data_IF_335846487300
#
_entry.id   IF_335846487300
#
_cell.length_a   1.000
_cell.length_b   1.000
_cell.length_c   1.000
_cell.angle_alpha   90.00
_cell.angle_beta   90.00
_cell.angle_gamma   90.00
#
_symmetry.space_group_name_H-M   'P 1'
#
loop_
_entity.id
_entity.type
_entity.pdbx_description
1 polymer ?
#
# COMPACT_ATOMS: atom_id res chain seq x y z
N UNK A 1 -16.56 42.94 44.64
CA UNK A 1 -15.04 42.21 43.71
C UNK A 1 -15.27 41.11 43.07
N UNK A 2 -16.63 40.74 42.48
CA UNK A 2 -17.07 41.99 41.08
C UNK A 2 -16.81 40.37 39.86
N UNK A 3 -17.55 40.02 39.33
CA UNK A 3 -18.41 40.71 38.16
C UNK A 3 -17.90 40.83 36.69
N UNK A 4 -18.11 40.43 35.76
CA UNK A 4 -19.11 39.91 35.12
C UNK A 4 -19.06 38.90 33.76
N UNK A 5 -20.38 38.04 33.55
CA UNK A 5 -20.01 36.75 32.26
C UNK A 5 -20.27 37.80 30.99
N UNK A 6 -20.46 37.19 29.30
CA UNK A 6 -20.33 37.96 28.52
C UNK A 6 -21.66 38.28 28.23
N UNK A 7 -21.39 39.45 26.81
CA UNK A 7 -22.62 40.15 26.34
C UNK A 7 -23.08 39.15 25.29
N UNK A 8 -24.06 38.22 25.47
CA UNK A 8 -25.10 38.05 23.38
C UNK A 8 -25.53 39.53 23.48
N UNK A 9 -26.72 40.21 22.75
CA UNK A 9 -27.57 39.23 22.02
C UNK A 9 -27.81 40.24 20.41
N UNK A 10 -29.77 40.75 20.02
CA UNK A 10 -29.80 40.07 18.44
C UNK A 10 -30.59 40.86 17.47
N UNK A 11 -31.00 40.73 16.71
CA UNK A 11 -32.41 40.82 15.86
C UNK A 11 -32.12 42.45 15.43
N UNK A 12 -32.81 42.82 14.40
CA UNK A 12 -34.24 42.35 13.86
C UNK A 12 -34.38 42.58 12.34
N UNK A 13 -35.46 42.04 11.47
CA UNK A 13 -35.85 42.01 9.95
C UNK A 13 -36.60 42.80 9.44
N UNK A 14 -36.43 43.14 8.14
CA UNK A 14 -37.47 43.09 7.13
C UNK A 14 -37.24 44.47 5.84
N UNK A 15 -37.51 43.48 4.96
CA UNK A 15 -37.97 44.21 3.21
C UNK A 15 -37.78 45.73 3.33
N UNK A 16 -37.19 45.64 2.20
CA UNK A 16 -38.09 46.05 0.82
C UNK A 16 -37.33 47.02 -0.35
N UNK A 17 -36.83 46.78 -1.44
CA UNK A 17 -36.76 47.43 -2.84
C UNK A 17 -36.13 48.86 -3.01
N UNK A 18 -34.76 49.45 -3.94
CA UNK A 18 -35.22 49.77 -5.04
C UNK A 18 -33.88 49.87 -5.11
N UNK A 19 -33.48 49.99 -6.72
CA UNK A 19 -32.13 50.38 -7.30
C UNK A 19 -33.14 51.64 -8.52
N UNK A 20 -32.35 52.53 -9.26
CA UNK A 20 -31.34 52.74 -9.56
C UNK A 20 -30.74 54.71 -9.66
N UNK A 21 -29.36 54.42 -10.11
CA UNK A 21 -28.41 55.90 -10.66
C UNK A 21 -27.60 56.28 -9.76
N UNK A 22 -26.70 56.94 -9.76
CA UNK A 22 -26.04 56.90 -11.58
C UNK A 22 -24.64 58.01 -10.87
N UNK A 23 -23.88 58.00 -11.93
CA UNK A 23 -22.61 58.89 -12.40
C UNK A 23 -21.49 58.82 -10.95
N UNK A 24 -20.29 58.81 -11.96
CA UNK A 24 -19.08 59.10 -12.21
C UNK A 24 -18.20 60.12 -10.99
N UNK A 25 -17.11 59.25 -10.45
CA UNK A 25 -15.77 60.04 -10.34
C UNK A 25 -14.97 61.35 -10.37
N UNK A 26 -13.67 61.72 -10.13
CA UNK A 26 -12.61 61.15 -9.95
C UNK A 26 -11.59 61.68 -8.41
N UNK A 27 -10.83 61.15 -8.46
CA UNK A 27 -9.26 60.81 -7.46
C UNK A 27 -9.31 61.35 -5.96
N UNK A 28 -7.79 61.25 -5.96
CA UNK A 28 -6.59 60.71 -5.96
C UNK A 28 -5.83 60.24 -4.52
N UNK A 29 -4.58 60.06 -4.07
CA UNK A 29 -4.17 58.71 -3.87
C UNK A 29 -3.29 59.14 -2.16
N UNK A 30 -2.40 57.77 -2.35
CA UNK A 30 -1.68 57.66 -1.28
C UNK A 30 -1.94 56.65 -0.01
N UNK A 31 -1.29 55.89 0.79
CA UNK A 31 0.22 55.24 0.59
C UNK A 31 0.75 53.97 1.03
N UNK A 32 1.61 53.48 0.66
CA UNK A 32 2.37 52.27 1.23
C UNK A 32 2.77 51.79 2.65
N UNK A 33 2.88 51.04 3.17
CA UNK A 33 3.83 50.46 4.36
C UNK A 33 3.91 49.16 3.82
N UNK A 34 5.34 48.69 3.35
CA UNK A 34 5.83 47.42 3.37
C UNK A 34 6.50 47.29 4.76
N UNK A 35 6.81 46.17 5.66
CA UNK A 35 7.55 45.49 6.48
C UNK A 35 8.04 44.29 5.69
N UNK A 36 9.34 44.27 5.63
CA UNK A 36 9.94 42.97 4.83
C UNK A 36 10.90 42.03 5.51
N UNK A 37 10.85 41.19 6.14
CA UNK A 37 11.33 40.37 7.27
C UNK A 37 12.48 39.21 6.62
N UNK A 38 13.35 38.73 6.38
CA UNK A 38 13.75 37.46 5.99
C UNK A 38 13.43 36.33 6.06
N UNK A 39 13.18 35.67 5.18
CA UNK A 39 13.26 33.79 5.09
C UNK A 39 13.52 33.35 3.70
N UNK A 40 15.16 33.87 3.50
CA UNK A 40 15.94 33.94 2.31
C UNK A 40 17.03 32.82 2.36
N UNK A 41 17.48 32.88 3.53
CA UNK A 41 19.00 32.41 3.49
C UNK A 41 19.05 30.87 4.43
N UNK A 42 17.99 30.19 5.47
CA UNK A 42 17.92 29.14 6.06
C UNK A 42 17.49 27.78 4.84
N UNK A 43 17.49 28.21 3.45
CA UNK A 43 16.74 27.14 2.63
C UNK A 43 17.87 26.89 1.71
N UNK A 44 18.81 27.03 2.01
CA UNK A 44 20.28 26.91 1.13
C UNK A 44 21.53 25.78 1.84
N UNK A 45 21.16 25.32 3.30
CA UNK A 45 21.76 24.41 3.80
C UNK A 45 21.19 23.22 3.67
N UNK A 46 20.56 22.28 3.23
CA UNK A 46 19.48 21.37 3.43
C UNK A 46 19.84 20.39 1.78
N UNK A 47 20.56 21.44 1.20
CA UNK A 47 20.77 20.58 -0.27
C UNK A 47 22.14 19.53 -0.85
N UNK A 48 22.87 19.65 0.50
CA UNK A 48 23.86 18.71 0.24
C UNK A 48 24.62 17.43 0.92
N UNK A 49 23.15 16.76 1.22
CA UNK A 49 23.44 15.36 1.74
C UNK A 49 22.77 14.43 1.05
N UNK A 50 23.25 13.83 -0.25
CA UNK A 50 23.11 12.50 -1.07
C UNK A 50 22.76 11.57 0.20
N UNK A 51 22.15 10.54 0.43
CA UNK A 51 21.74 9.35 0.96
C UNK A 51 21.74 8.56 -0.13
N UNK A 52 23.20 7.62 0.29
CA UNK A 52 23.34 6.24 -0.65
C UNK A 52 22.32 5.46 -0.59
N UNK A 53 21.80 4.93 -1.48
CA UNK A 53 20.29 4.35 -1.93
C UNK A 53 21.00 2.95 -0.98
N UNK A 54 19.76 3.24 0.15
CA UNK A 54 19.56 1.91 0.91
C UNK A 54 18.38 0.62 0.17
N UNK A 55 18.58 -0.51 0.09
CA UNK A 55 17.65 -1.27 -0.70
C UNK A 55 16.21 -1.26 0.03
N UNK A 56 15.25 -0.72 -0.38
CA UNK A 56 13.98 -0.83 0.65
C UNK A 56 13.66 -2.34 0.86
N UNK A 57 12.93 -3.04 1.62
CA UNK A 57 12.57 -4.06 1.66
C UNK A 57 10.73 -3.84 2.29
N UNK A 58 10.02 -4.04 1.50
CA UNK A 58 8.52 -3.55 1.36
C UNK A 58 8.02 -5.02 2.63
N UNK A 59 7.38 -4.41 3.05
CA UNK A 59 6.80 -4.92 4.62
C UNK A 59 5.48 -5.91 3.90
N UNK A 60 5.54 -7.09 4.14
CA UNK A 60 4.44 -8.14 3.55
C UNK A 60 3.70 -8.32 5.30
N UNK A 61 2.66 -8.07 5.10
CA UNK A 61 1.80 -8.42 6.36
C UNK A 61 1.37 -9.79 6.59
N UNK A 62 2.50 -10.96 6.91
CA UNK A 62 1.16 -12.41 7.16
C UNK A 62 0.59 -12.09 8.11
N UNK A 63 -0.94 -12.38 8.13
CA UNK A 63 -1.60 -12.63 8.76
C UNK A 63 -1.42 -14.39 8.91
N UNK A 64 -0.84 -15.43 9.62
CA UNK A 64 -1.39 -16.53 9.43
C UNK A 64 -2.21 -17.37 9.46
N UNK A 65 -2.52 -18.28 8.34
CA UNK A 65 -3.48 -18.94 8.39
C UNK A 65 -3.41 -20.34 10.02
N UNK A 66 -4.45 -20.28 10.40
CA UNK A 66 -4.40 -21.23 11.64
C UNK A 66 -4.49 -22.77 11.47
N UNK A 67 -3.61 -23.29 11.75
CA UNK A 67 -2.87 -24.65 11.92
C UNK A 67 -2.29 -24.77 13.22
N UNK A 68 -2.21 -25.72 13.82
CA UNK A 68 -1.87 -25.68 15.49
C UNK A 68 -0.46 -26.82 15.44
N UNK A 69 0.07 -26.37 16.41
CA UNK A 69 0.47 -27.27 17.38
C UNK A 69 2.08 -26.93 17.90
N UNK A 70 2.01 -27.77 19.51
CA UNK A 70 3.12 -26.81 20.51
C UNK A 70 4.29 -27.92 20.05
N UNK A 71 5.59 -27.60 20.96
CA UNK A 71 6.68 -27.92 21.92
C UNK A 71 7.78 -27.49 21.91
N UNK A 72 8.41 -27.56 22.97
CA UNK A 72 9.24 -26.95 24.18
C UNK A 72 10.42 -28.28 24.64
N UNK A 73 11.55 -27.42 25.51
CA UNK A 73 12.42 -26.33 25.37
C UNK A 73 13.56 -26.68 26.04
N UNK A 74 15.02 -26.21 25.94
CA UNK A 74 16.07 -25.75 26.20
C UNK A 74 16.79 -27.65 26.51
N UNK A 75 18.35 -27.46 26.64
CA UNK A 75 19.47 -26.30 27.54
C UNK A 75 20.54 -27.11 27.84
N UNK A 76 21.53 -26.59 27.80
CA UNK A 76 22.98 -27.52 28.34
C UNK A 76 23.89 -25.92 28.80
N UNK A 77 25.04 -27.09 28.98
CA UNK A 77 25.82 -27.87 29.92
C UNK A 77 26.64 -27.70 30.83
N UNK A 78 27.78 -28.35 31.61
CA UNK A 78 29.12 -28.73 32.12
C UNK A 78 29.62 -30.07 32.17
N UNK A 79 30.89 -30.13 32.79
CA UNK A 79 31.59 -31.25 33.32
C UNK A 79 32.96 -31.35 33.33
N UNK A 80 33.49 -31.56 34.57
CA UNK A 80 35.28 -30.93 35.28
C UNK A 80 35.94 -32.46 35.29
N UNK A 81 37.09 -32.33 35.01
CA UNK A 81 38.28 -33.44 35.06
C UNK A 81 38.91 -33.16 37.06
N UNK A 82 39.26 -34.57 36.78
CA UNK A 82 40.03 -34.83 37.92
C UNK A 82 41.50 -35.07 38.12
N UNK A 83 42.39 -35.62 38.97
CA UNK A 83 43.47 -35.43 39.15
C UNK A 83 44.57 -36.68 39.77
N UNK A 84 45.64 -36.87 39.67
CA UNK A 84 46.60 -37.71 40.79
C UNK A 84 46.12 -38.96 40.67
N UNK A 85 47.22 -39.88 41.40
CA UNK A 85 48.82 -39.54 41.19
C UNK A 85 49.75 -40.67 41.37
N UNK A 86 51.23 -40.48 41.15
CA UNK A 86 52.43 -41.24 40.99
C UNK A 86 52.03 -42.66 41.73
N UNK A 87 53.61 -43.48 42.24
CA UNK A 87 55.13 -43.29 41.61
C UNK A 87 55.46 -44.96 42.18
N UNK A 88 56.12 -45.54 40.96
CA UNK A 88 57.45 -45.99 40.96
C UNK A 88 58.28 -47.22 40.08
N UNK A 89 59.28 -46.98 39.73
CA UNK A 89 59.98 -47.65 38.55
C UNK A 89 61.00 -48.91 39.41
N UNK A 90 61.87 -50.07 38.45
CA UNK A 90 61.81 -49.93 37.03
C UNK A 90 62.36 -50.86 36.88
N UNK A 91 62.62 -51.25 35.36
CA UNK A 91 63.89 -51.73 34.49
C UNK A 91 63.68 -52.44 32.95
N UNK A 92 64.62 -52.39 32.69
CA UNK A 92 65.17 -52.60 31.38
C UNK A 92 64.61 -53.36 30.16
N UNK A 93 63.74 -52.79 29.71
CA UNK A 93 63.28 -52.45 28.32
C UNK A 93 63.30 -51.56 27.29
N UNK A 94 64.03 -50.02 27.62
CA UNK A 94 63.98 -48.63 27.62
C UNK A 94 64.74 -48.49 26.12
N UNK A 95 65.68 -49.52 25.41
CA UNK A 95 66.45 -48.73 24.16
C UNK A 95 65.37 -48.67 23.37
N UNK A 96 64.92 -50.26 22.56
CA UNK A 96 64.15 -49.91 21.74
C UNK A 96 62.74 -49.30 21.60
N UNK A 97 62.27 -49.12 22.91
CA UNK A 97 61.03 -48.38 23.33
C UNK A 97 60.56 -47.39 23.08
N UNK A 98 62.16 -46.83 23.60
CA UNK A 98 62.50 -45.37 23.18
C UNK A 98 62.76 -44.66 21.94
N UNK A 99 63.52 -46.07 21.38
CA UNK A 99 63.47 -45.51 19.85
C UNK A 99 62.55 -45.02 18.56
N UNK A 100 61.47 -46.21 19.30
CA UNK A 100 60.31 -46.72 18.45
C UNK A 100 59.07 -45.51 18.62
N UNK A 101 59.39 -45.40 20.12
CA UNK A 101 58.21 -43.72 20.52
C UNK A 101 59.07 -42.54 19.65
N UNK A 102 60.08 -42.23 19.56
CA UNK A 102 60.93 -41.04 19.20
C UNK A 102 60.71 -41.25 17.58
N UNK A 103 60.67 -42.37 17.12
CA UNK A 103 59.85 -42.83 15.72
C UNK A 103 58.70 -42.43 15.43
N UNK A 104 57.57 -43.02 16.70
CA UNK A 104 56.53 -43.06 16.19
C UNK A 104 56.11 -41.02 16.48
N UNK A 105 57.10 -40.83 17.66
CA UNK A 105 56.39 -38.94 17.30
C UNK A 105 57.03 -38.28 16.52
N UNK A 106 58.17 -38.19 16.05
CA UNK A 106 58.44 -37.90 14.53
C UNK A 106 57.47 -38.23 13.69
N UNK A 107 57.06 -39.23 13.08
CA UNK A 107 56.40 -39.41 12.27
C UNK A 107 54.94 -38.92 12.38
N UNK A 108 54.28 -38.73 13.94
CA UNK A 108 52.79 -38.09 14.17
C UNK A 108 53.34 -36.62 13.86
N UNK A 109 54.29 -36.23 14.49
CA UNK A 109 54.65 -34.74 14.29
C UNK A 109 54.53 -34.01 13.08
N UNK A 110 55.46 -35.03 12.01
CA UNK A 110 55.50 -34.77 10.74
C UNK A 110 54.13 -34.75 9.96
N UNK A 111 53.45 -35.77 10.27
CA UNK A 111 52.18 -35.91 9.83
C UNK A 111 50.74 -34.78 10.44
N UNK A 112 51.27 -34.77 11.59
CA UNK A 112 50.18 -33.19 12.54
C UNK A 112 50.89 -31.89 11.57
N UNK A 113 51.69 -31.96 11.34
CA UNK A 113 52.74 -30.38 10.54
C UNK A 113 51.78 -30.70 9.00
N UNK A 114 51.72 -32.25 8.85
CA UNK A 114 51.41 -32.25 7.10
C UNK A 114 49.96 -31.74 7.38
N UNK A 115 49.25 -32.64 7.88
CA UNK A 115 47.77 -32.01 8.16
C UNK A 115 47.45 -31.22 8.41
N UNK A 116 48.01 -30.38 9.38
CA UNK A 116 48.02 -29.02 9.41
C UNK A 116 48.54 -27.89 8.38
N UNK A 117 49.31 -27.94 7.54
CA UNK A 117 49.72 -27.63 6.41
C UNK A 117 48.52 -27.65 5.16
N UNK A 118 47.71 -29.56 5.05
CA UNK A 118 46.96 -29.33 4.71
C UNK A 118 45.60 -28.55 4.19
N UNK A 119 45.25 -28.30 5.77
CA UNK A 119 44.58 -28.17 6.34
C UNK A 119 44.33 -26.11 5.97
N UNK A 120 45.72 -25.53 6.47
CA UNK A 120 45.74 -24.44 5.96
C UNK A 120 45.63 -24.33 4.62
N UNK A 121 46.40 -24.95 3.65
CA UNK A 121 46.06 -24.70 2.55
C UNK A 121 44.70 -24.92 2.09
N UNK A 122 44.20 -25.98 2.60
CA UNK A 122 42.59 -25.88 2.24
C UNK A 122 41.81 -24.54 2.67
N UNK A 123 42.06 -24.37 3.96
CA UNK A 123 41.32 -23.10 4.32
C UNK A 123 41.75 -21.93 3.37
N UNK A 124 43.10 -22.04 3.09
CA UNK A 124 43.48 -20.69 2.01
C UNK A 124 43.01 -20.69 0.45
N UNK A 125 42.86 -22.07 0.15
CA UNK A 125 41.92 -22.34 -1.50
C UNK A 125 40.49 -22.55 -1.20
N UNK A 126 40.03 -22.49 0.26
CA UNK A 126 38.45 -22.41 0.11
C UNK A 126 38.27 -20.75 0.47
N UNK A 127 39.32 -19.70 1.06
CA UNK A 127 39.64 -18.38 1.14
C UNK A 127 39.54 -17.60 -0.11
N UNK A 128 40.51 -18.68 -0.60
CA UNK A 128 40.59 -18.13 -2.00
C UNK A 128 39.61 -18.38 -3.20
N UNK A 129 38.80 -19.46 -2.62
CA UNK A 129 37.77 -19.78 -3.75
C UNK A 129 36.47 -18.85 -3.50
N UNK A 130 36.34 -18.46 -2.18
CA UNK A 130 34.62 -17.33 -1.68
C UNK A 130 35.53 -16.13 -1.77
N UNK A 131 37.07 -15.60 -2.22
CA UNK A 131 37.34 -14.10 -3.23
C UNK A 131 37.65 -14.09 -4.47
N UNK A 132 37.54 -15.67 -5.12
CA UNK A 132 37.96 -15.41 -6.46
C UNK A 132 36.16 -16.13 -6.85
N UNK A 133 35.13 -17.12 -6.21
CA UNK A 133 33.99 -16.79 -6.44
C UNK A 133 33.32 -15.56 -6.98
N UNK A 134 33.56 -15.50 -8.34
CA UNK A 134 32.57 -14.22 -8.38
C UNK A 134 31.58 -13.41 -7.55
N UNK A 135 31.60 -12.76 -7.20
CA UNK A 135 30.85 -11.78 -6.35
C UNK A 135 29.38 -11.73 -7.34
N UNK A 136 28.30 -12.67 -7.10
CA UNK A 136 27.25 -11.90 -7.61
C UNK A 136 26.94 -10.75 -7.20
N UNK A 137 27.69 -9.55 -7.52
CA UNK A 137 27.33 -8.31 -7.42
C UNK A 137 26.30 -9.08 -8.93
N UNK A 138 24.97 -9.46 -8.85
CA UNK A 138 24.33 -9.26 -9.92
C UNK A 138 24.19 -7.32 -9.74
N UNK A 139 24.52 -6.94 -10.93
CA UNK A 139 24.30 -5.29 -11.04
C UNK A 139 22.62 -5.62 -11.05
N UNK A 140 22.22 -4.88 -9.84
CA UNK A 140 20.42 -4.50 -10.13
C UNK A 140 20.45 -4.24 -11.12
N UNK A 141 18.95 -4.83 -11.89
CA UNK A 141 18.57 -4.76 -13.20
C UNK A 141 18.10 -2.93 -13.25
N UNK A 142 18.82 -1.77 -14.24
CA UNK A 142 18.27 -0.91 -14.35
C UNK A 142 16.59 -1.10 -14.14
N UNK A 143 16.29 -0.07 -13.01
CA UNK A 143 14.86 0.20 -13.03
C UNK A 143 13.93 0.53 -14.16
N UNK A 144 13.07 -0.27 -14.98
CA UNK A 144 12.47 0.51 -15.99
C UNK A 144 11.53 1.58 -15.64
N UNK A 145 11.89 2.63 -16.71
CA UNK A 145 10.58 3.71 -16.32
C UNK A 145 9.78 3.96 -17.99
N UNK A 146 8.39 3.66 -17.66
CA UNK A 146 7.51 4.02 -18.41
C UNK A 146 6.77 5.46 -18.49
N UNK A 147 7.05 6.09 -19.42
CA UNK A 147 6.09 7.23 -19.16
C UNK A 147 4.19 7.36 -19.79
N UNK A 148 3.73 7.80 -18.93
CA UNK A 148 2.35 7.80 -19.11
C UNK A 148 1.81 8.88 -20.33
N UNK A 149 2.98 9.73 -20.55
CA UNK A 149 2.61 10.89 -21.78
C UNK A 149 1.71 10.58 -23.27
N UNK A 150 1.51 9.51 -23.47
CA UNK A 150 1.10 8.81 -24.58
C UNK A 150 -0.10 7.91 -24.46
N UNK A 151 -0.59 7.77 -23.29
CA UNK A 151 -2.07 7.42 -22.71
C UNK A 151 -2.93 7.93 -23.56
N UNK A 152 -3.95 6.87 -24.20
CA UNK A 152 -5.08 7.17 -24.47
C UNK A 152 -6.12 7.53 -23.74
N UNK A 153 -6.57 8.74 -23.47
CA UNK A 153 -7.31 9.04 -22.29
C UNK A 153 -8.64 8.50 -22.97
N UNK A 154 -9.73 8.15 -22.23
CA UNK A 154 -11.05 7.60 -22.04
C UNK A 154 -11.82 8.14 -21.16
N UNK A 155 -12.57 9.25 -21.48
CA UNK A 155 -13.29 10.62 -20.93
C UNK A 155 -14.53 9.85 -20.44
N UNK A 156 -14.49 10.32 -19.42
CA UNK A 156 -15.84 10.03 -18.30
C UNK A 156 -16.74 10.92 -18.71
N UNK A 157 -18.34 10.61 -18.58
CA UNK A 157 -19.11 11.51 -18.61
C UNK A 157 -19.35 13.06 -17.70
N UNK A 158 -19.84 13.73 -18.64
CA UNK A 158 -19.82 15.24 -18.52
C UNK A 158 -20.10 15.45 -16.70
N UNK A 159 -19.19 16.38 -16.06
CA UNK A 159 -19.75 16.39 -14.49
C UNK A 159 -18.74 15.59 -13.41
N UNK A 160 -18.72 14.41 -14.47
CA UNK A 160 -18.31 12.90 -13.91
C UNK A 160 -16.74 13.28 -13.97
N UNK A 161 -16.10 12.50 -12.69
CA UNK A 161 -14.74 12.20 -11.99
C UNK A 161 -14.19 11.01 -11.62
N UNK A 162 -13.09 10.84 -11.35
CA UNK A 162 -12.54 9.88 -9.94
C UNK A 162 -13.00 8.51 -10.66
N UNK A 163 -12.04 7.99 -11.59
CA UNK A 163 -12.38 6.91 -11.64
C UNK A 163 -11.37 5.92 -11.08
N UNK A 164 -11.27 5.59 -9.89
CA UNK A 164 -10.26 5.68 -8.70
C UNK A 164 -10.02 3.97 -8.76
N UNK A 165 -10.85 3.37 -8.77
CA UNK A 165 -10.45 1.73 -9.25
C UNK A 165 -10.76 1.29 -9.87
N UNK A 166 -10.56 0.02 -11.13
CA UNK A 166 -11.14 -0.59 -11.76
C UNK A 166 -10.59 -1.76 -12.17
N UNK A 167 -11.78 -2.91 -13.00
CA UNK A 167 -12.21 -4.00 -12.79
C UNK A 167 -12.41 -4.41 -14.22
N UNK A 168 -11.99 -5.78 -14.39
CA UNK A 168 -12.87 -6.69 -15.34
C UNK A 168 -13.41 -7.70 -15.25
N UNK A 169 -14.60 -7.92 -16.12
CA UNK A 169 -15.17 -9.28 -15.56
C UNK A 169 -14.42 -10.57 -15.98
N UNK A 170 -14.68 -11.33 -16.21
CA UNK A 170 -14.44 -12.85 -16.44
C UNK A 170 -14.56 -12.94 -18.21
N UNK A 171 -15.48 -12.05 -18.81
CA UNK A 171 -15.65 -12.12 -20.58
C UNK A 171 -14.45 -11.38 -20.93
N UNK A 172 -14.10 -10.66 -20.57
CA UNK A 172 -13.06 -10.02 -20.65
C UNK A 172 -13.34 -8.16 -20.91
N UNK A 173 -14.89 -8.47 -20.16
CA UNK A 173 -15.30 -6.63 -20.62
C UNK A 173 -15.02 -5.91 -19.24
N UNK A 174 -15.08 -4.26 -19.95
CA UNK A 174 -14.57 -3.10 -19.40
C UNK A 174 -14.05 -2.26 -20.06
N UNK A 175 -13.23 -1.34 -19.03
CA UNK A 175 -13.08 -1.28 -17.86
C UNK A 175 -14.46 -0.92 -17.36
N UNK A 176 -15.22 -1.37 -15.69
CA UNK A 176 -15.39 -1.26 -15.07
C UNK A 176 -14.95 0.04 -13.70
N UNK A 177 -15.44 0.83 -13.51
CA UNK A 177 -14.85 1.81 -12.77
C UNK A 177 -15.78 2.67 -12.05
N UNK A 178 -15.28 2.65 -10.64
CA UNK A 178 -16.28 3.73 -9.59
C UNK A 178 -16.05 4.69 -9.86
N UNK A 179 -16.91 5.87 -9.95
CA UNK A 179 -16.77 7.23 -10.14
C UNK A 179 -17.89 8.24 -9.19
N UNK A 180 -17.11 9.54 -9.03
CA UNK A 180 -17.67 10.66 -8.04
C UNK A 180 -19.09 10.82 -7.70
N UNK A 181 -20.16 10.42 -8.56
CA UNK A 181 -20.99 10.49 -8.38
C UNK A 181 -21.67 9.42 -7.52
N UNK A 182 -21.25 8.46 -7.42
CA UNK A 182 -21.32 7.21 -5.99
C UNK A 182 -22.02 6.13 -7.65
N UNK A 183 -21.60 5.82 -8.85
CA UNK A 183 -21.88 5.04 -9.60
C UNK A 183 -20.39 4.09 -10.13
N UNK A 184 -21.05 2.90 -10.18
CA UNK A 184 -20.19 2.08 -11.32
C UNK A 184 -20.33 2.49 -12.22
N UNK A 185 -19.53 2.69 -13.72
CA UNK A 185 -19.57 3.10 -14.54
C UNK A 185 -19.32 1.61 -15.50
N UNK A 186 -19.50 1.20 -16.85
CA UNK A 186 -18.95 0.18 -17.39
C UNK A 186 -18.69 0.51 -19.64
N UNK A 187 -17.40 0.58 -19.43
CA UNK A 187 -17.32 1.43 -20.54
C UNK A 187 -17.68 -0.10 -21.77
N UNK A 188 -18.60 -0.01 -22.87
CA UNK A 188 -19.27 -0.44 -23.91
C UNK A 188 -18.51 -0.51 -25.38
N UNK A 189 -17.08 -0.19 -25.11
CA UNK A 189 -16.26 0.41 -26.67
C UNK A 189 -17.14 1.59 -27.36
N UNK A 190 -16.03 1.95 -27.83
CA UNK A 190 -16.30 3.71 -28.76
C UNK A 190 -17.77 3.42 -29.44
N UNK A 191 -18.62 2.42 -29.80
CA UNK A 191 -20.08 2.82 -30.44
C UNK A 191 -20.87 2.94 -29.57
N UNK A 192 -20.86 2.28 -28.06
CA UNK A 192 -21.74 2.18 -26.93
C UNK A 192 -21.05 3.19 -25.57
N UNK A 193 -19.98 3.51 -25.71
CA UNK A 193 -19.91 4.55 -24.50
C UNK A 193 -19.76 4.09 -23.13
N UNK A 194 -19.64 5.02 -22.01
CA UNK A 194 -20.11 5.03 -20.62
C UNK A 194 -21.34 4.69 -20.58
N UNK A 195 -22.07 3.24 -19.86
CA UNK A 195 -23.22 2.89 -19.59
C UNK A 195 -22.88 2.76 -17.92
N UNK A 196 -24.22 2.98 -16.85
CA UNK A 196 -24.24 3.00 -15.69
C UNK A 196 -24.59 1.05 -15.92
N UNK A 197 -23.77 0.49 -14.46
CA UNK A 197 -23.63 -1.12 -14.02
C UNK A 197 -24.06 -0.48 -12.68
N UNK A 198 -23.66 -0.27 -11.81
CA UNK A 198 -24.25 -0.02 -10.77
C UNK A 198 -24.23 0.92 -9.82
N UNK A 199 -25.33 0.96 -8.96
CA UNK A 199 -25.40 2.19 -8.33
C UNK A 199 -26.18 1.90 -6.84
N UNK A 200 -26.14 2.57 -5.39
CA UNK A 200 -26.60 2.51 -4.34
C UNK A 200 -28.40 2.88 -4.41
N UNK A 201 -29.18 2.22 -3.61
CA UNK A 201 -30.43 2.07 -3.43
C UNK A 201 -30.90 3.56 -3.53
N UNK A 202 -30.64 4.62 -3.19
CA UNK A 202 -31.03 6.07 -2.91
C UNK A 202 -30.56 6.53 -4.43
N UNK A 203 -29.61 6.19 -4.99
CA UNK A 203 -29.01 6.84 -6.20
C UNK A 203 -29.87 7.78 -6.67
N UNK A 204 -31.18 7.46 -7.48
CA UNK A 204 -31.99 7.43 -8.56
C UNK A 204 -33.53 8.44 -7.56
N UNK A 205 -33.20 7.72 -6.39
CA UNK A 205 -34.22 8.78 -5.53
C UNK A 205 -33.78 10.34 -5.15
N UNK A 206 -32.58 10.89 -5.34
CA UNK A 206 -31.65 11.62 -4.77
C UNK A 206 -31.25 12.26 -5.78
N UNK A 207 -31.98 13.90 -6.32
CA UNK A 207 -31.34 14.04 -7.39
C UNK A 207 -30.32 15.14 -7.04
N UNK A 208 -29.87 14.92 -6.28
CA UNK A 208 -28.43 15.82 -6.16
C UNK A 208 -27.00 13.86 -6.27
N UNK A 209 -27.78 13.44 -6.88
CA UNK A 209 -27.08 12.14 -7.12
C UNK A 209 -26.94 11.79 -8.76
N UNK A 210 -27.92 12.55 -9.29
CA UNK A 210 -27.83 12.72 -10.70
C UNK A 210 -27.96 13.96 -11.15
N UNK A 211 -27.45 14.87 -10.40
CA UNK A 211 -27.64 16.13 -11.28
C UNK A 211 -26.05 16.77 -10.86
N UNK A 212 -25.51 17.06 -11.86
CA UNK A 212 -23.82 17.44 -11.75
C UNK A 212 -24.07 18.85 -11.68
N UNK A 213 -24.95 19.33 -10.78
CA UNK A 213 -25.33 20.85 -9.91
C UNK A 213 -24.37 21.54 -8.83
N UNK A 214 -24.32 19.94 -8.33
CA UNK A 214 -23.42 20.40 -6.92
C UNK A 214 -22.18 19.40 -6.73
N UNK A 215 -20.66 19.96 -5.92
CA UNK A 215 -19.71 18.90 -6.05
C UNK A 215 -19.95 18.03 -5.12
N UNK A 216 -18.80 16.72 -6.10
CA UNK A 216 -19.14 14.97 -5.95
C UNK A 216 -18.96 15.41 -4.41
N UNK A 217 -17.89 15.83 -3.47
CA UNK A 217 -17.39 15.73 -2.64
C UNK A 217 -18.63 16.33 -1.48
N UNK A 218 -19.63 17.15 -1.94
CA UNK A 218 -20.47 17.92 -0.89
C UNK A 218 -21.68 16.64 -1.04
N UNK A 219 -21.61 15.37 -1.81
CA UNK A 219 -22.53 14.39 -2.05
C UNK A 219 -22.02 13.05 -1.79
N UNK A 220 -21.03 12.80 -2.23
CA UNK A 220 -20.22 11.57 -1.69
C UNK A 220 -21.33 10.51 -1.10
N UNK A 221 -21.28 11.16 0.17
CA UNK A 221 -21.64 10.41 1.46
C UNK A 221 -22.92 10.47 1.51
N UNK A 222 -23.95 11.08 0.71
CA UNK A 222 -25.27 10.29 0.42
C UNK A 222 -25.34 9.66 -0.92
N UNK A 223 -24.32 9.92 -1.96
CA UNK A 223 -24.74 9.12 -3.20
C UNK A 223 -24.13 7.85 -2.99
N UNK A 224 -22.75 7.62 -2.11
CA UNK A 224 -21.90 6.95 -2.18
C UNK A 224 -20.68 7.23 -3.57
N UNK A 225 -19.58 6.69 -2.66
CA UNK A 225 -18.49 6.96 -3.41
C UNK A 225 -17.45 5.71 -3.69
N UNK A 226 -17.93 4.95 -4.49
CA UNK A 226 -17.22 3.23 -4.97
C UNK A 226 -15.35 3.76 -5.02
N UNK A 227 -14.75 2.92 -4.20
CA UNK A 227 -13.18 2.75 -4.39
C UNK A 227 -12.45 2.03 -4.74
N UNK A 228 -12.77 0.91 -4.40
CA UNK A 228 -12.64 -0.76 -4.73
C UNK A 228 -12.97 -1.76 -5.36
N UNK A 229 -13.09 -2.15 -6.32
CA UNK A 229 -13.99 -2.81 -7.33
C UNK A 229 -13.00 -4.33 -7.69
N UNK A 230 -13.94 -5.71 -7.64
CA UNK A 230 -13.12 -6.20 -7.88
C UNK A 230 -13.85 -7.83 -8.16
N UNK A 231 -14.50 -8.56 -9.41
CA UNK A 231 -14.99 -9.58 -9.91
C UNK A 231 -14.59 -10.77 -9.10
N UNK A 232 -15.59 -11.26 -8.37
CA UNK A 232 -15.92 -12.74 -8.21
C UNK A 232 -15.56 -13.71 -9.50
N UNK A 233 -14.76 -14.63 -9.68
CA UNK A 233 -14.96 -14.88 -11.40
C UNK A 233 -16.11 -16.23 -11.27
N UNK A 234 -15.89 -16.99 -10.14
CA UNK A 234 -16.96 -18.05 -10.50
C UNK A 234 -18.11 -17.82 -10.40
N UNK A 235 -18.86 -16.31 -10.29
CA UNK A 235 -20.87 -15.76 -9.84
C UNK A 235 -20.31 -14.82 -11.32
N UNK A 236 -19.18 -14.15 -11.36
CA UNK A 236 -19.23 -12.80 -11.64
C UNK A 236 -20.03 -11.87 -11.14
N UNK A 237 -20.35 -12.04 -9.91
CA UNK A 237 -20.67 -11.01 -8.98
C UNK A 237 -19.25 -9.68 -8.87
N UNK A 238 -20.04 -8.46 -8.79
CA UNK A 238 -18.80 -7.46 -8.34
C UNK A 238 -18.86 -7.02 -7.15
N UNK A 239 -17.68 -7.03 -6.41
CA UNK A 239 -17.44 -6.65 -4.90
C UNK A 239 -17.42 -5.34 -5.01
N UNK A 240 -18.00 -3.78 -4.17
CA UNK A 240 -17.68 -2.45 -4.28
C UNK A 240 -17.27 -2.44 -2.82
N UNK A 241 -16.44 -1.73 -2.92
CA UNK A 241 -15.94 -0.70 -1.67
C UNK A 241 -16.22 0.41 -1.46
N UNK A 242 -17.13 0.79 -0.91
CA UNK A 242 -17.86 2.15 -0.75
C UNK A 242 -17.05 2.85 0.49
N UNK A 243 -16.59 3.93 0.17
CA UNK A 243 -16.12 4.69 1.36
C UNK A 243 -17.07 5.14 2.34
N UNK A 244 -18.31 5.60 1.76
CA UNK A 244 -19.60 5.99 3.10
C UNK A 244 -20.74 4.84 3.17
N UNK A 245 -20.91 4.22 2.34
CA UNK A 245 -21.93 2.91 2.14
C UNK A 245 -21.47 1.44 2.25
N UNK A 246 -19.90 1.10 2.97
CA UNK A 246 -19.58 -0.30 3.61
C UNK A 246 -19.39 -0.65 2.14
N UNK A 247 -18.94 -2.30 2.40
CA UNK A 247 -18.94 -3.48 1.72
C UNK A 247 -20.20 -3.27 1.25
N UNK A 248 -20.36 -3.54 -0.44
CA UNK A 248 -21.11 -3.73 -1.09
C UNK A 248 -21.19 -4.85 -2.14
N UNK A 249 -22.03 -5.21 -2.99
CA UNK A 249 -22.33 -6.66 -3.73
C UNK A 249 -23.21 -6.37 -4.72
N UNK A 250 -22.80 -6.48 -6.42
CA UNK A 250 -23.89 -6.63 -7.29
C UNK A 250 -23.93 -7.62 -8.31
N UNK A 251 -24.80 -8.45 -9.01
CA UNK A 251 -24.75 -9.16 -9.56
C UNK A 251 -23.97 -8.92 -10.71
N UNK A 252 -23.88 -10.10 -12.25
CA UNK A 252 -23.52 -10.01 -13.29
C UNK A 252 -24.18 -9.03 -14.22
N UNK A 253 -25.10 -8.54 -13.90
CA UNK A 253 -26.29 -8.12 -14.80
C UNK A 253 -26.64 -6.31 -14.56
N UNK A 254 -25.86 -6.02 -13.34
CA UNK A 254 -25.81 -4.65 -12.91
C UNK A 254 -26.98 -4.40 -12.41
N UNK A 255 -27.30 -3.11 -11.79
CA UNK A 255 -28.44 -2.66 -11.47
C UNK A 255 -28.31 -1.65 -9.77
N UNK A 256 -29.39 -2.50 -8.74
CA UNK A 256 -28.87 -2.23 -7.46
C UNK A 256 -28.34 -2.57 -6.62
N UNK A 257 -26.86 -2.39 -6.38
CA UNK A 257 -26.18 -2.79 -5.43
C UNK A 257 -26.73 -3.18 -3.91
N UNK A 258 -26.76 -4.92 -3.41
CA UNK A 258 -26.76 -5.16 -1.94
C UNK A 258 -25.53 -4.27 -1.58
N UNK A 259 -25.78 -3.61 -0.54
CA UNK A 259 -24.79 -3.77 1.05
C UNK A 259 -24.98 -4.84 1.80
N UNK A 260 -23.42 -5.16 2.20
CA UNK A 260 -23.25 -6.68 2.66
C UNK A 260 -23.07 -6.53 4.08
N UNK A 261 -22.14 -5.44 4.45
CA UNK A 261 -21.54 -4.67 5.97
C UNK A 261 -21.50 -3.42 5.81
N UNK A 262 -21.66 -2.84 7.19
CA UNK A 262 -21.31 -1.24 7.46
C UNK A 262 -20.68 -0.91 8.49
N UNK A 263 -20.05 -2.49 9.42
CA UNK A 263 -19.79 -2.34 10.48
C UNK A 263 -19.23 -3.77 10.58
N UNK A 264 -17.81 -4.08 11.77
CA UNK A 264 -17.26 -5.74 12.07
C UNK A 264 -18.20 -5.98 13.12
N UNK A 265 -18.02 -7.71 13.33
CA UNK A 265 -18.92 -8.38 13.70
C UNK A 265 -18.42 -8.04 15.55
N UNK A 266 -17.42 -7.05 15.42
CA UNK A 266 -17.34 -6.24 17.11
C UNK A 266 -18.07 -5.12 17.88
N UNK A 267 -18.93 -4.89 16.46
CA UNK A 267 -19.43 -3.66 16.80
C UNK A 267 -19.15 -2.34 16.24
N UNK A 268 -17.87 -2.40 15.79
CA UNK A 268 -17.40 -0.94 15.30
C UNK A 268 -17.40 -1.07 14.09
N UNK A 269 -18.15 0.54 13.90
CA UNK A 269 -18.58 0.84 12.43
C UNK A 269 -17.63 1.55 11.19
N UNK A 270 -17.66 0.94 9.65
CA UNK A 270 -16.93 1.91 9.22
C UNK A 270 -17.34 3.08 9.04
N UNK A 271 -15.70 3.92 8.63
CA UNK A 271 -15.90 5.42 8.55
C UNK A 271 -15.51 5.49 6.82
N UNK A 272 -14.39 5.02 6.63
CA UNK A 272 -14.15 4.88 5.45
C UNK A 272 -13.54 3.84 4.28
N UNK A 273 -13.84 2.62 4.23
CA UNK A 273 -13.77 1.94 3.57
C UNK A 273 -12.86 1.69 1.86
N UNK A 274 -12.23 1.50 1.62
CA UNK A 274 -11.61 2.10 0.70
C UNK A 274 -11.41 1.16 -0.84
N UNK A 275 -10.01 -0.03 -0.57
CA UNK A 275 -9.39 -0.87 -0.96
C UNK A 275 -10.31 -2.20 -0.90
N UNK A 276 -10.39 -3.18 -1.80
CA UNK A 276 -10.56 -4.60 -1.65
C UNK A 276 -10.08 -5.31 -2.67
N UNK A 277 -9.90 -6.84 -2.32
CA UNK A 277 -9.90 -7.62 -3.07
C UNK A 277 -10.43 -9.17 -3.03
N UNK A 278 -11.00 -9.96 -4.00
CA UNK A 278 -11.59 -11.36 -3.43
C UNK A 278 -10.79 -12.53 -3.67
N UNK A 279 -10.71 -13.61 -2.97
CA UNK A 279 -10.07 -14.79 -3.13
C UNK A 279 -10.84 -15.78 -4.07
N UNK A 280 -10.70 -15.39 -4.99
CA UNK A 280 -10.76 -16.62 -6.35
C UNK A 280 -11.51 -17.70 -6.01
N UNK A 281 -11.05 -18.47 -4.88
CA UNK A 281 -11.14 -19.67 -4.78
C UNK A 281 -12.74 -19.79 -3.61
N UNK A 282 -12.56 -19.03 -2.50
CA UNK A 282 -13.73 -18.93 -1.36
C UNK A 282 -14.35 -18.15 -1.98
N UNK A 283 -14.52 -17.16 -2.38
CA UNK A 283 -15.41 -15.69 -2.22
C UNK A 283 -15.07 -14.92 -1.55
N UNK A 284 -14.01 -15.18 -0.47
CA UNK A 284 -14.15 -14.42 0.76
C UNK A 284 -13.35 -13.09 0.46
N UNK A 285 -13.96 -11.64 0.57
CA UNK A 285 -13.44 -10.33 0.65
C UNK A 285 -12.17 -10.23 1.71
N UNK A 286 -11.59 -9.20 0.92
CA UNK A 286 -10.83 -8.78 2.23
C UNK A 286 -10.21 -7.30 1.68
N UNK A 287 -10.51 -6.29 2.90
CA UNK A 287 -11.17 -4.97 2.54
C UNK A 287 -10.50 -4.31 3.47
N UNK A 288 -10.29 -2.76 3.07
CA UNK A 288 -9.64 -1.79 4.31
C UNK A 288 -10.45 -0.64 4.59
N UNK A 289 -10.09 -0.48 6.00
CA UNK A 289 -11.67 0.85 6.26
C UNK A 289 -9.83 1.64 6.92
N UNK A 290 -9.63 2.77 5.69
CA UNK A 290 -8.66 3.56 6.01
C UNK A 290 -8.35 4.15 7.02
N UNK A 291 -9.30 4.81 7.91
CA UNK A 291 -9.76 5.21 9.10
C UNK A 291 -11.17 4.90 9.73
N UNK A 292 -10.77 4.56 10.98
CA UNK A 292 -11.59 4.13 12.52
C UNK A 292 -12.60 5.62 12.53
N UNK A 293 -12.29 6.73 12.66
CA UNK A 293 -12.39 8.19 12.74
C UNK A 293 -13.34 8.58 12.65
N UNK A 294 -12.31 9.16 11.13
CA UNK A 294 -13.09 10.26 9.93
C UNK A 294 -13.31 9.50 8.66
N UNK A 295 -14.55 10.10 8.24
CA UNK A 295 -15.02 9.81 6.62
C UNK A 295 -14.26 10.56 5.34
N UNK A 296 -13.95 9.77 4.51
CA UNK A 296 -13.22 10.38 3.28
C UNK A 296 -13.08 11.91 3.26
N UNK A 297 -14.43 12.71 3.57
CA UNK A 297 -14.42 14.04 3.06
C UNK A 297 -13.40 15.02 3.88
N UNK A 298 -13.29 14.23 5.25
CA UNK A 298 -11.60 14.49 6.31
C UNK A 298 -10.24 14.37 5.96
N UNK A 299 -10.28 13.58 4.39
CA UNK A 299 -8.79 13.14 4.36
C UNK A 299 -7.40 14.05 4.37
N UNK A 300 -7.46 15.64 4.36
CA UNK A 300 -7.02 15.92 4.54
C UNK A 300 -5.97 16.10 6.55
N UNK A 301 -7.42 16.11 6.95
CA UNK A 301 -7.51 15.70 8.63
C UNK A 301 -6.86 14.33 9.14
N UNK A 302 -7.03 13.25 8.57
CA UNK A 302 -6.55 12.07 8.56
C UNK A 302 -4.95 11.98 7.98
N UNK A 303 -4.36 12.63 7.17
CA UNK A 303 -3.21 12.96 6.81
C UNK A 303 -2.16 14.03 7.83
N UNK A 304 -3.18 14.68 8.30
CA UNK A 304 -2.11 15.92 8.97
C UNK A 304 -2.00 15.27 10.61
N UNK A 305 -3.20 14.34 10.89
CA UNK A 305 -3.36 13.41 11.88
C UNK A 305 -2.14 12.61 12.60
N UNK A 306 -2.49 11.90 11.39
CA UNK A 306 -0.91 10.70 11.12
C UNK A 306 -1.37 9.51 11.81
N UNK A 307 -2.69 9.72 12.08
CA UNK A 307 -3.04 8.68 13.18
C UNK A 307 -3.61 7.06 12.46
N UNK A 308 -2.70 5.89 13.09
CA UNK A 308 -2.89 4.61 12.68
C UNK A 308 -4.26 4.05 13.27
N UNK A 309 -5.19 4.60 12.77
CA UNK A 309 -6.39 3.87 13.55
C UNK A 309 -7.27 3.04 12.40
N UNK A 310 -6.71 2.85 10.94
CA UNK A 310 -7.37 1.65 9.58
C UNK A 310 -7.29 0.55 10.22
N UNK A 311 -7.72 -0.35 9.37
CA UNK A 311 -8.06 -1.58 9.61
C UNK A 311 -7.83 -2.45 8.35
N UNK A 312 -7.61 -3.68 8.46
CA UNK A 312 -7.77 -4.29 7.02
C UNK A 312 -8.78 -5.95 7.79
N UNK A 313 -9.82 -6.23 7.03
CA UNK A 313 -10.63 -6.43 7.27
C UNK A 313 -11.18 -7.95 6.51
N UNK A 314 -11.95 -9.08 6.78
CA UNK A 314 -12.33 -10.21 6.36
C UNK A 314 -13.71 -10.32 6.15
N UNK A 315 -14.72 -10.36 4.99
CA UNK A 315 -16.19 -11.14 5.35
C UNK A 315 -15.83 -11.96 4.55
N UNK A 316 -16.11 -13.29 5.37
CA UNK A 316 -16.72 -14.45 5.28
C UNK A 316 -17.45 -14.95 4.42
N UNK A 317 -17.74 -15.26 2.88
CA UNK A 317 -18.71 -15.41 2.13
C UNK A 317 -19.60 -16.47 2.50
N UNK A 318 -19.11 -17.63 3.03
CA UNK A 318 -20.43 -18.32 3.88
C UNK A 318 -21.27 -18.26 5.02
N UNK A 319 -20.44 -17.23 5.98
CA UNK A 319 -20.61 -17.16 7.32
C UNK A 319 -21.62 -15.73 7.42
N UNK A 320 -21.31 -14.74 6.51
CA UNK A 320 -21.44 -13.35 6.03
C UNK A 320 -21.00 -12.54 7.28
N UNK A 321 -19.83 -12.86 7.76
CA UNK A 321 -19.60 -12.26 8.91
C UNK A 321 -18.06 -11.44 8.77
N UNK A 322 -18.31 -10.13 9.57
CA UNK A 322 -16.79 -9.22 9.24
C UNK A 322 -15.95 -9.68 10.46
N UNK A 323 -14.78 -9.72 10.37
CA UNK A 323 -13.60 -9.90 11.80
C UNK A 323 -12.61 -8.83 11.08
N UNK A 324 -12.08 -8.14 11.84
CA UNK A 324 -10.97 -7.76 11.94
C UNK A 324 -9.68 -8.72 11.72
N UNK A 325 -8.54 -8.38 10.88
CA UNK A 325 -8.03 -9.24 10.87
C UNK A 325 -6.47 -8.66 10.90
N UNK A 326 -6.40 -7.45 11.09
CA UNK A 326 -5.44 -6.18 11.43
C UNK A 326 -6.07 -5.17 11.91
N UNK A 327 -5.68 -4.33 12.98
CA UNK A 327 -6.20 -2.68 13.58
C UNK A 327 -4.60 -1.83 13.73
N UNK A 328 -4.65 -0.90 13.83
CA UNK A 328 -3.73 0.39 13.96
C UNK A 328 -2.84 0.18 13.17
N UNK A 329 -3.47 0.46 11.78
CA UNK A 329 -3.07 0.48 10.30
C UNK A 329 -2.78 2.10 9.85
N UNK A 330 -1.81 2.32 9.27
CA UNK A 330 -1.59 3.63 8.84
C UNK A 330 -1.84 4.05 7.66
N UNK A 331 -3.41 4.70 7.48
CA UNK A 331 -4.12 4.80 6.34
C UNK A 331 -3.96 4.05 5.12
N UNK A 332 -4.66 2.42 5.51
CA UNK A 332 -4.39 1.59 4.76
C UNK A 332 -5.42 2.17 3.26
N UNK A 333 -5.18 2.07 2.25
CA UNK A 333 -5.96 2.21 0.93
C UNK A 333 -6.13 0.56 -0.10
N UNK A 334 -5.09 0.53 -0.89
CA UNK A 334 -5.29 -0.75 -1.26
C UNK A 334 -5.06 -2.13 -0.61
N UNK A 335 -5.44 -3.15 -0.97
CA UNK A 335 -5.20 -4.32 -0.73
C UNK A 335 -5.22 -5.15 -1.67
N UNK A 336 -4.35 -6.39 -1.94
CA UNK A 336 -4.13 -7.09 -2.55
C UNK A 336 -4.20 -8.84 -1.97
N UNK A 337 -4.79 -9.83 -2.27
CA UNK A 337 -4.66 -11.20 -2.25
C UNK A 337 -3.51 -11.62 -2.57
N UNK A 338 -2.43 -12.79 -2.46
CA UNK A 338 -1.59 -13.10 -2.70
C UNK A 338 -1.73 -14.23 -3.90
N UNK A 339 -1.05 -14.47 -5.03
CA UNK A 339 -1.03 -15.43 -6.15
C UNK A 339 -1.35 -17.29 -5.37
N UNK A 340 -0.18 -17.43 -4.20
CA UNK A 340 -0.29 -18.39 -3.72
C UNK A 340 -1.28 -18.44 -2.35
N UNK A 341 -2.14 -16.91 -2.29
CA UNK A 341 -2.91 -17.07 -0.86
C UNK A 341 -2.66 -17.94 -0.30
N UNK A 342 -1.52 -17.49 0.30
CA UNK A 342 -0.79 -17.31 1.78
C UNK A 342 -0.58 -16.11 2.67
N UNK A 343 -0.85 -15.16 1.53
CA UNK A 343 -1.06 -13.73 2.63
C UNK A 343 -2.18 -12.71 1.68
N UNK A 344 -1.20 -11.31 2.53
CA UNK A 344 -2.40 -10.18 2.09
C UNK A 344 -1.51 -9.16 2.06
N UNK A 345 -1.05 -7.92 0.78
CA UNK A 345 -0.11 -7.21 0.84
C UNK A 345 -1.45 -5.77 1.11
N UNK A 346 -0.90 -4.99 1.77
CA UNK A 346 -1.68 -3.77 1.93
C UNK A 346 -0.55 -2.93 1.88
N UNK A 347 -1.44 -1.70 1.09
CA UNK A 347 -0.79 -0.42 0.31
C UNK A 347 -1.26 0.44 1.81
N UNK A 348 -0.13 1.02 2.35
CA UNK A 348 -0.38 2.78 3.73
C UNK A 348 0.45 3.58 3.15
N UNK A 349 -0.65 4.41 3.05
CA UNK A 349 -0.40 5.82 2.13
C UNK A 349 0.61 6.64 2.92
N UNK A 350 0.76 6.60 4.10
CA UNK A 350 1.58 7.68 4.96
C UNK A 350 2.64 6.62 5.87
N UNK A 351 2.90 5.34 5.37
CA UNK A 351 3.84 5.07 6.40
C UNK A 351 5.05 4.42 5.69
N UNK A 352 6.04 5.57 6.44
CA UNK A 352 7.50 5.64 5.57
C UNK A 352 8.75 4.57 5.33
N UNK A 353 8.01 3.50 5.73
CA UNK A 353 8.51 1.97 6.21
C UNK A 353 9.06 0.67 4.37
N UNK A 354 8.66 1.33 3.47
CA UNK A 354 9.39 1.35 2.01
C UNK A 354 9.73 2.63 2.16
N UNK A 355 10.81 2.63 0.64
CA UNK A 355 11.17 4.32 0.51
C UNK A 355 10.46 4.21 -0.73
N UNK A 356 9.04 3.71 -0.32
CA UNK A 356 8.69 4.06 -1.93
C UNK A 356 8.71 5.99 -2.57
N UNK A 357 8.53 5.99 -3.72
CA UNK A 357 9.28 7.47 -3.74
C UNK A 357 7.45 8.57 -3.57
N UNK A 358 6.31 8.00 -3.68
CA UNK A 358 5.15 8.39 -3.00
C UNK A 358 4.71 8.14 -2.05
N UNK A 359 3.18 8.64 -2.25
CA UNK A 359 2.43 7.68 -0.66
C UNK A 359 1.25 6.72 -1.75
N UNK A 360 1.52 5.41 -1.63
CA UNK A 360 0.46 4.77 -2.00
C UNK A 360 -0.84 4.32 -1.63
N UNK A 361 -1.42 4.06 -3.00
CA UNK A 361 -3.20 4.01 -3.33
C UNK A 361 -3.05 2.67 -3.54
N UNK A 362 -4.12 2.27 -4.29
CA UNK A 362 -4.27 0.78 -4.53
C UNK A 362 -3.29 -0.07 -4.98
N UNK A 363 -3.54 -1.03 -4.68
CA UNK A 363 -2.13 -2.68 -5.24
C UNK A 363 -2.90 -3.39 -5.60
N UNK A 364 -1.81 -4.04 -6.95
CA UNK A 364 -3.19 -4.93 -7.89
C UNK A 364 -1.67 -6.07 -8.15
N UNK A 365 -2.35 -7.13 -7.99
CA UNK A 365 -1.50 -8.32 -8.44
C UNK A 365 -0.96 -8.27 -9.88
N UNK A 366 -0.14 -8.38 -10.61
CA UNK A 366 0.24 -7.92 -11.79
C UNK A 366 0.33 -9.35 -12.36
N UNK A 367 0.39 -9.68 -13.73
CA UNK A 367 0.20 -11.34 -14.12
C UNK A 367 1.71 -11.84 -14.17
N UNK A 368 2.62 -11.67 -13.14
CA UNK A 368 4.02 -11.82 -13.80
C UNK A 368 4.58 -12.22 -12.22
N UNK A 369 3.22 -12.51 -11.14
CA UNK A 369 3.17 -12.87 -9.48
C UNK A 369 3.58 -11.89 -9.03
N UNK A 370 4.10 -10.57 -9.30
CA UNK A 370 4.10 -9.12 -8.45
C UNK A 370 3.01 -8.17 -8.66
N UNK A 371 3.63 -6.95 -7.76
CA UNK A 371 2.65 -5.78 -7.82
C UNK A 371 2.41 -4.64 -8.10
N UNK A 372 1.55 -4.36 -8.91
CA UNK A 372 1.68 -2.55 -9.38
C UNK A 372 1.06 -2.11 -8.17
N UNK A 373 1.18 -0.81 -7.48
CA UNK A 373 1.28 0.12 -6.67
C UNK A 373 1.08 1.13 -7.13
N UNK A 374 -0.16 2.22 -6.83
CA UNK A 374 -0.21 3.15 -7.84
C UNK A 374 0.27 4.22 -6.70
N UNK A 375 0.68 5.31 -7.09
CA UNK A 375 1.32 6.59 -6.43
C UNK A 375 0.48 8.11 -6.26
N UNK A 376 0.46 8.42 -5.06
CA UNK A 376 -0.02 9.65 -5.17
C UNK A 376 0.93 10.80 -4.58
N UNK A 377 1.32 11.90 -5.10
CA UNK A 377 2.12 13.15 -4.85
C UNK A 377 3.56 12.52 -5.79
N UNK A 378 4.02 14.23 -6.24
CA UNK A 378 4.86 14.24 -7.35
C UNK A 378 6.53 14.27 -7.02
N UNK A 379 6.58 13.66 -6.23
CA UNK A 379 8.41 12.85 -6.28
C UNK A 379 8.65 12.56 -7.76
N UNK A 380 9.70 13.20 -8.20
CA UNK A 380 10.32 13.13 -9.12
C UNK A 380 8.72 12.45 -10.49
N UNK A 381 8.02 13.46 -10.52
CA UNK A 381 6.82 12.74 -10.91
C UNK A 381 6.14 11.20 -11.42
N UNK A 382 6.79 10.56 -10.89
CA UNK A 382 6.24 8.54 -10.30
C UNK A 382 5.02 8.78 -9.52
N UNK A 383 4.16 8.19 -10.07
CA UNK A 383 2.79 7.63 -10.41
C UNK A 383 2.84 6.02 -10.00
N UNK A 384 3.47 5.34 -10.17
CA UNK A 384 3.17 3.94 -9.76
C UNK A 384 4.60 3.34 -10.17
N UNK A 385 4.37 2.49 -9.19
CA UNK A 385 5.83 1.06 -9.26
C UNK A 385 4.86 -0.02 -9.83
N UNK A 386 6.19 -1.07 -10.17
CA UNK A 386 6.15 -2.03 -9.71
C UNK A 386 7.20 -3.00 -9.09
N UNK A 387 6.52 -3.85 -8.40
CA UNK A 387 7.03 -4.54 -7.50
C UNK A 387 7.13 -6.10 -8.00
N UNK A 388 8.56 -6.80 -7.94
CA UNK A 388 8.48 -8.37 -8.41
C UNK A 388 8.20 -8.84 -7.29
N UNK A 389 7.91 -10.50 -7.43
CA UNK A 389 7.28 -11.44 -6.83
C UNK A 389 8.08 -11.67 -5.03
N UNK A 390 9.09 -10.98 -4.87
CA UNK A 390 10.01 -10.98 -3.76
C UNK A 390 9.78 -9.41 -3.30
N UNK A 391 9.14 -8.62 -3.83
CA UNK A 391 8.64 -7.05 -3.31
C UNK A 391 10.03 -6.15 -3.86
N UNK A 392 10.83 -6.37 -4.24
CA UNK A 392 12.12 -5.52 -5.24
C UNK A 392 11.25 -4.96 -6.59
N UNK A 393 11.55 -3.62 -6.16
CA UNK A 393 10.44 -2.88 -7.57
C UNK A 393 12.08 -3.07 -9.12
N UNK A 394 10.92 -2.76 -9.90
CA UNK A 394 11.73 -3.25 -10.65
C UNK A 394 11.01 -2.55 -12.14
N UNK A 395 9.95 -1.84 -12.37
CA UNK A 395 9.27 -0.94 -13.33
C UNK A 395 8.51 0.50 -12.32
N UNK A 396 8.91 1.43 -12.89
CA UNK A 396 8.14 2.84 -12.56
C UNK A 396 7.53 3.55 -13.12
N UNK A 397 6.27 4.00 -13.11
CA UNK A 397 5.58 5.35 -13.88
C UNK A 397 5.55 6.25 -13.85
N UNK A 398 6.13 7.05 -14.88
CA UNK A 398 6.20 8.53 -14.98
C UNK A 398 5.10 9.35 -15.49
N UNK A 399 4.66 10.52 -14.79
CA UNK A 399 3.43 11.26 -15.76
C UNK A 399 3.78 13.04 -15.74
N UNK A 400 3.07 13.48 -16.25
CA UNK A 400 3.27 15.33 -16.57
C UNK A 400 2.94 15.69 -14.78
N UNK A 401 3.48 16.56 -14.46
CA UNK A 401 3.42 17.15 -13.31
C UNK A 401 1.86 17.60 -12.96
N UNK A 402 1.26 16.65 -11.89
CA UNK A 402 0.00 17.64 -11.53
C UNK A 402 -0.98 16.34 -11.67
N UNK A 403 -0.38 14.79 -12.02
CA UNK A 403 -1.08 13.71 -12.42
C UNK A 403 -1.06 13.22 -11.16
N UNK A 404 -2.03 12.83 -10.84
CA UNK A 404 -2.30 11.26 -9.84
C UNK A 404 -2.77 10.40 -10.23
N UNK A 405 -2.33 8.79 -9.71
CA UNK A 405 -2.75 7.72 -10.28
C UNK A 405 -3.18 7.11 -8.61
N UNK A 406 -4.41 6.45 -8.80
CA UNK A 406 -4.98 5.95 -7.85
C UNK A 406 -5.17 4.04 -8.00
N UNK A 407 -5.40 3.56 -9.05
CA UNK A 407 -5.19 2.06 -9.80
C UNK A 407 -4.16 2.24 -10.76
N UNK A 408 -3.41 0.85 -10.68
CA UNK A 408 -2.80 0.53 -11.78
C UNK A 408 -3.51 -0.76 -12.33
N UNK A 409 -4.19 -0.93 -13.34
CA UNK A 409 -4.39 -2.74 -13.52
C UNK A 409 -4.13 -3.03 -14.96
N UNK A 410 -3.58 -4.48 -14.91
CA UNK A 410 -2.95 -4.58 -16.37
C UNK A 410 -4.10 -5.69 -16.89
N UNK A 411 -4.20 -5.12 -18.32
CA UNK A 411 -5.03 -6.11 -18.84
C UNK A 411 -4.93 -6.93 -20.35
N UNK A 412 -4.86 -7.62 -21.04
CA UNK A 412 -4.40 -8.31 -22.21
C UNK A 412 -2.66 -7.68 -22.66
N UNK A 413 -2.02 -7.02 -21.99
CA UNK A 413 -0.87 -6.80 -21.84
C UNK A 413 -0.86 -5.06 -22.00
N UNK A 414 -2.14 -4.06 -21.66
CA UNK A 414 -2.20 -2.76 -21.61
C UNK A 414 -2.08 -2.67 -20.04
N UNK A 415 -1.54 -1.35 -19.86
CA UNK A 415 -2.15 -0.90 -18.17
C UNK A 415 -3.54 0.42 -18.19
N UNK A 416 -3.94 0.06 -17.67
CA UNK A 416 -5.41 0.94 -17.55
C UNK A 416 -5.21 1.56 -15.93
N UNK A 417 -5.46 2.75 -16.21
CA UNK A 417 -4.87 3.60 -15.54
C UNK A 417 -5.56 4.36 -14.72
N UNK A 418 -6.42 3.70 -13.04
CA UNK A 418 -7.35 4.91 -12.38
C UNK A 418 -6.55 6.23 -11.90
N UNK A 419 -7.78 7.03 -11.61
CA UNK A 419 -7.27 8.44 -10.77
C UNK A 419 -8.20 8.47 -9.87
N UNK A 420 -8.12 9.16 -8.81
CA UNK A 420 -9.04 9.47 -7.59
C UNK A 420 -9.44 11.02 -8.43
N UNK A 421 -9.29 11.91 -9.27
CA UNK A 421 -9.14 13.27 -9.24
C UNK A 421 -9.59 13.66 -10.59
N UNK A 422 -9.21 13.02 -12.03
CA UNK A 422 -9.26 12.71 -13.05
C UNK A 422 -10.36 12.92 -13.49
N UNK A 423 -10.86 13.73 -14.92
CA UNK A 423 -12.12 13.07 -15.69
C UNK A 423 -11.89 12.45 -16.83
N UNK A 424 -11.13 11.56 -17.01
CA UNK A 424 -10.63 10.50 -17.96
C UNK A 424 -10.08 9.13 -17.09
N UNK A 425 -9.96 7.70 -17.86
CA UNK A 425 -8.86 6.98 -17.86
C UNK A 425 -8.05 7.28 -18.38
#
# INVERSE_FOLDING_TARGET
MDLDAPCTNPNHSKFSSYEPTGAKTPNRPHQNCTRRTDRRQERKELESSTPTAKQGHVRVHTAPSATSDSETATGAPWAIKRHLPAHHAPSHQTSKAAALLDQLHRRTKNVIETMGRINVAASLLLAVALLLSPSFCAAAEPIKTTPTQWSFHLPLPDGVTGAESLAFDRRGQGPYAGVSDGRVLKWGGSALGWTTFAHSANYRKIPLCTASVVPSQDTESICGRPLGLQFFAKTGDLYIADAYLGLMKIGPNGGEAEVLATQADDGAAFHFVNGLDVDQATGDVYFTDSSATYPRRFNTEIMMNAAATGRLLRYDARTKQVTVLRADLPYPNGVAMSSDRTHVVVAHTYELLADLPGYPDNVRRDARGGYWVALNQEKANLVGVRLGANGTEVEELTAAKGVTLSDVAEKDGQLWLGSVELDYL
#
